data_IF_124150646035
#
_entry.id   IF_124150646035
#
_cell.length_a   1.000
_cell.length_b   1.000
_cell.length_c   1.000
_cell.angle_alpha   90.00
_cell.angle_beta   90.00
_cell.angle_gamma   90.00
#
_symmetry.space_group_name_H-M   'P 1'
#
loop_
_entity.id
_entity.type
_entity.pdbx_description
1 polymer ?
#
# COMPACT_ATOMS: atom_id res chain seq x y z
N UNK A 1 3.72 -15.55 -17.47
CA UNK A 1 3.08 -13.99 -16.89
C UNK A 1 3.65 -13.92 -15.84
N UNK A 2 4.32 -13.18 -15.26
CA UNK A 2 4.25 -13.07 -13.79
C UNK A 2 2.95 -12.07 -13.58
N UNK A 3 2.60 -12.72 -12.68
CA UNK A 3 0.95 -11.80 -11.91
C UNK A 3 1.67 -10.50 -10.90
N UNK A 4 1.55 -9.26 -11.38
CA UNK A 4 1.71 -8.20 -10.94
C UNK A 4 0.76 -8.20 -9.47
N UNK A 5 1.29 -8.26 -7.93
CA UNK A 5 0.58 -8.45 -6.81
C UNK A 5 0.28 -6.87 -6.49
N UNK A 6 -0.85 -6.87 -6.61
CA UNK A 6 -1.83 -5.93 -6.37
C UNK A 6 -2.41 -5.41 -4.89
N UNK A 7 -1.89 -4.74 -3.87
CA UNK A 7 -2.27 -4.64 -2.22
C UNK A 7 -3.19 -3.16 -2.47
N UNK A 8 -4.57 -3.66 -1.86
CA UNK A 8 -5.65 -2.28 -1.57
C UNK A 8 -5.46 -2.09 0.03
N UNK A 9 -5.91 -0.84 0.46
CA UNK A 9 -5.93 -0.86 1.63
C UNK A 9 -6.89 0.72 1.76
N UNK A 10 -7.55 -0.42 2.51
CA UNK A 10 -8.61 0.61 2.81
C UNK A 10 -9.43 0.70 4.24
N UNK A 11 -10.26 1.49 4.24
CA UNK A 11 -10.97 1.92 5.91
C UNK A 11 -11.57 2.95 6.39
N UNK A 12 -11.89 3.69 7.19
CA UNK A 12 -12.43 4.62 7.44
C UNK A 12 -10.80 5.94 7.09
N UNK A 13 -11.65 7.30 7.30
CA UNK A 13 -10.70 8.27 7.57
C UNK A 13 -10.14 8.54 8.67
N UNK A 14 -8.78 9.31 8.14
CA UNK A 14 -7.88 9.00 9.19
C UNK A 14 -7.24 8.14 10.80
N UNK A 15 -7.56 7.36 9.72
CA UNK A 15 -6.87 5.49 10.51
C UNK A 15 -5.51 5.41 10.14
N UNK A 16 -4.96 6.63 9.14
CA UNK A 16 -3.33 6.50 8.76
C UNK A 16 -3.20 5.38 7.64
N UNK A 17 -4.12 4.95 6.73
CA UNK A 17 -3.93 3.92 5.57
C UNK A 17 -2.79 4.47 5.13
N UNK A 18 -2.63 5.80 4.41
CA UNK A 18 -1.76 5.99 3.15
C UNK A 18 -0.26 5.90 4.07
N UNK A 19 0.18 6.69 5.32
CA UNK A 19 1.05 6.50 6.17
C UNK A 19 1.68 4.93 6.57
N UNK A 20 0.47 3.46 6.43
CA UNK A 20 0.75 2.53 6.73
C UNK A 20 1.61 2.02 5.16
N UNK A 21 0.62 2.27 3.92
CA UNK A 21 0.86 2.37 2.64
C UNK A 21 2.11 2.33 2.41
N UNK A 22 2.56 3.52 2.81
CA UNK A 22 4.16 3.97 2.23
C UNK A 22 5.42 3.28 2.82
N UNK A 23 5.11 3.05 4.04
CA UNK A 23 5.78 1.87 4.91
C UNK A 23 5.88 0.67 4.40
N UNK A 24 4.55 -0.13 4.43
CA UNK A 24 4.90 -1.18 3.46
C UNK A 24 5.60 -1.22 2.00
N UNK A 25 4.97 -0.27 1.59
CA UNK A 25 6.19 -0.55 0.18
C UNK A 25 7.43 -0.18 0.55
N UNK A 26 7.65 0.89 0.51
CA UNK A 26 9.17 0.59 1.28
C UNK A 26 10.21 -0.33 1.89
N UNK A 27 9.12 -0.95 3.01
CA UNK A 27 9.73 -2.33 3.04
C UNK A 27 9.58 -3.46 2.60
N UNK A 28 8.41 -3.37 1.33
CA UNK A 28 8.05 -4.65 0.32
C UNK A 28 8.84 -4.54 -0.89
N UNK A 29 9.26 -3.21 -0.98
CA UNK A 29 9.70 -3.33 -2.89
C UNK A 29 8.71 -2.52 -3.44
N UNK A 30 7.26 -2.16 -3.52
CA UNK A 30 6.20 -2.33 -3.42
C UNK A 30 6.50 -0.65 -4.46
N UNK A 31 5.64 -0.64 -5.16
CA UNK A 31 5.63 1.07 -5.84
C UNK A 31 3.64 1.17 -4.91
N UNK A 32 4.27 2.13 -4.09
CA UNK A 32 3.01 2.82 -3.53
C UNK A 32 2.19 4.32 -4.03
N UNK A 33 0.59 3.74 -4.27
CA UNK A 33 0.03 4.45 -5.01
C UNK A 33 -1.52 5.45 -3.75
N UNK A 34 -1.52 6.78 -3.84
CA UNK A 34 -2.33 7.01 -3.15
C UNK A 34 -3.64 7.57 -4.10
#
# INVERSE_FOLDING_TARGET
>A
MKKNLVIAIDGYSSCGKSTLAKALAKKLGFIYVD
#
